data_IF_015112993406
#
_entry.id   IF_015112993406
#
_cell.length_a   1.000
_cell.length_b   1.000
_cell.length_c   1.000
_cell.angle_alpha   90.00
_cell.angle_beta   90.00
_cell.angle_gamma   90.00
#
_symmetry.space_group_name_H-M   'P 1'
#
loop_
_entity.id
_entity.type
_entity.pdbx_description
1 polymer ?
#
# COMPACT_ATOMS: atom_id res chain seq x y z
N UNK A 1 -54.16 -24.98 -47.74
CA UNK A 1 -52.75 -24.86 -48.11
C UNK A 1 -52.17 -24.29 -47.15
N UNK A 2 -51.47 -24.93 -46.51
CA UNK A 2 -50.12 -24.47 -46.01
C UNK A 2 -49.87 -23.01 -45.90
N UNK A 3 -49.32 -22.45 -44.62
CA UNK A 3 -47.59 -21.94 -44.58
C UNK A 3 -47.64 -21.14 -43.28
N UNK A 4 -46.65 -21.85 -42.50
CA UNK A 4 -46.24 -21.60 -41.62
C UNK A 4 -45.56 -20.49 -41.34
N UNK A 5 -45.67 -19.60 -40.20
CA UNK A 5 -44.58 -18.58 -39.80
C UNK A 5 -44.47 -18.33 -38.45
N UNK A 6 -43.01 -18.94 -38.02
CA UNK A 6 -42.16 -19.36 -37.18
C UNK A 6 -41.75 -18.09 -36.27
N UNK A 7 -41.64 -17.69 -35.08
CA UNK A 7 -40.93 -17.90 -34.30
C UNK A 7 -40.19 -16.46 -34.26
N UNK A 8 -40.31 -15.39 -33.32
CA UNK A 8 -39.13 -14.46 -32.86
C UNK A 8 -39.66 -13.99 -31.23
N UNK A 9 -39.25 -15.00 -30.83
CA UNK A 9 -39.45 -14.33 -28.99
C UNK A 9 -38.41 -14.17 -28.33
N UNK A 10 -37.69 -13.02 -29.06
CA UNK A 10 -36.49 -12.15 -28.41
C UNK A 10 -36.48 -11.92 -26.78
N UNK A 11 -35.75 -12.96 -26.28
CA UNK A 11 -35.38 -13.04 -24.79
C UNK A 11 -34.38 -12.24 -24.84
N UNK A 12 -34.38 -10.68 -24.45
CA UNK A 12 -33.23 -9.79 -23.49
C UNK A 12 -33.05 -10.45 -22.31
N UNK A 13 -31.82 -11.16 -22.52
CA UNK A 13 -30.89 -11.84 -21.99
C UNK A 13 -30.29 -10.32 -20.90
N UNK A 14 -30.80 -9.63 -19.86
CA UNK A 14 -30.00 -8.70 -18.91
C UNK A 14 -29.02 -9.45 -18.77
N UNK A 15 -27.53 -8.94 -18.86
CA UNK A 15 -26.89 -9.52 -18.49
C UNK A 15 -26.77 -8.80 -17.16
N UNK A 16 -27.42 -9.00 -15.68
CA UNK A 16 -27.12 -8.48 -14.40
C UNK A 16 -25.60 -9.43 -14.35
N UNK A 17 -24.31 -7.92 -14.98
CA UNK A 17 -23.33 -7.79 -14.04
C UNK A 17 -22.96 -8.34 -12.70
N UNK A 18 -22.95 -9.27 -12.06
CA UNK A 18 -23.42 -9.30 -11.04
C UNK A 18 -22.15 -8.23 -10.57
N UNK A 19 -23.10 -7.64 -9.61
CA UNK A 19 -21.89 -6.38 -8.55
C UNK A 19 -20.87 -7.33 -7.78
N UNK A 20 -19.60 -7.37 -8.21
CA UNK A 20 -18.80 -8.22 -7.83
C UNK A 20 -18.78 -7.42 -6.11
N UNK A 21 -19.39 -7.35 -5.01
CA UNK A 21 -18.72 -7.29 -3.59
C UNK A 21 -17.61 -7.43 -3.94
N UNK A 22 -17.02 -5.91 -3.40
CA UNK A 22 -15.65 -5.69 -3.16
C UNK A 22 -15.87 -6.09 -1.56
N UNK A 23 -14.91 -7.08 -1.98
CA UNK A 23 -14.34 -8.53 -0.67
C UNK A 23 -12.66 -7.86 -0.39
N UNK A 24 -12.05 -8.25 0.75
CA UNK A 24 -10.91 -8.22 1.10
C UNK A 24 -10.09 -9.23 0.45
N UNK A 25 -9.25 -8.68 -0.79
CA UNK A 25 -8.37 -9.72 -1.73
C UNK A 25 -7.07 -9.75 -0.71
N UNK A 26 -7.28 -11.17 0.13
CA UNK A 26 -5.99 -11.97 0.76
C UNK A 26 -4.59 -12.71 -0.70
N UNK A 27 -5.38 -12.57 -1.45
CA UNK A 27 -4.57 -13.54 -2.57
C UNK A 27 -2.91 -12.82 -2.84
N UNK A 28 -2.85 -12.27 -2.98
CA UNK A 28 -1.30 -11.22 -3.21
C UNK A 28 -0.33 -11.02 -2.19
N UNK A 29 -1.42 -10.87 -0.60
CA UNK A 29 -0.64 -10.92 0.83
C UNK A 29 1.14 -11.57 0.61
N UNK A 30 2.18 -10.69 1.26
CA UNK A 30 3.65 -10.90 1.38
C UNK A 30 4.04 -10.86 -0.63
N UNK A 31 3.51 -10.96 -1.51
CA UNK A 31 3.51 -10.79 -2.95
C UNK A 31 3.91 -9.63 -3.38
N UNK A 32 2.75 -9.05 -3.42
CA UNK A 32 2.06 -7.49 -3.90
C UNK A 32 2.20 -6.41 -3.53
N UNK A 33 1.02 -6.81 -2.64
CA UNK A 33 0.90 -5.99 -0.91
C UNK A 33 1.42 -6.21 0.08
N UNK A 34 1.47 -5.53 1.34
CA UNK A 34 1.11 -5.59 2.63
C UNK A 34 0.30 -6.24 2.89
N UNK A 35 0.22 -7.67 4.19
CA UNK A 35 -1.55 -7.65 4.95
C UNK A 35 -1.00 -7.65 6.42
N UNK A 36 -1.94 -7.29 7.21
CA UNK A 36 -2.42 -7.52 8.12
C UNK A 36 -3.84 -8.06 8.93
N UNK A 37 -3.42 -9.31 9.65
CA UNK A 37 -4.46 -9.70 9.38
C UNK A 37 -4.69 -10.55 11.12
N UNK A 38 -4.96 -9.60 12.18
CA UNK A 38 -4.76 -10.07 13.14
C UNK A 38 -6.06 -11.02 13.70
N UNK A 39 -6.90 -11.40 12.86
CA UNK A 39 -7.89 -12.65 13.36
C UNK A 39 -8.59 -12.67 12.24
N UNK A 40 -9.32 -13.41 11.95
CA UNK A 40 -10.40 -13.67 10.75
C UNK A 40 -11.04 -12.35 10.91
N UNK A 41 -12.10 -12.36 9.65
CA UNK A 41 -13.13 -11.74 9.45
C UNK A 41 -12.45 -9.66 9.52
N UNK A 42 -10.98 -9.68 10.19
CA UNK A 42 -10.56 -8.17 10.02
C UNK A 42 -8.95 -7.99 9.58
N UNK A 43 -9.30 -7.47 8.19
CA UNK A 43 -8.23 -7.39 7.66
C UNK A 43 -7.53 -5.44 7.29
N UNK A 44 -6.20 -6.03 7.27
CA UNK A 44 -5.74 -4.72 6.39
C UNK A 44 -4.53 -4.69 5.60
N UNK A 45 -4.76 -3.93 4.24
CA UNK A 45 -3.52 -4.66 3.08
C UNK A 45 -3.29 -2.95 2.46
N UNK A 46 -1.73 -3.25 2.23
CA UNK A 46 -1.09 -1.82 1.74
C UNK A 46 -0.52 -1.76 0.28
N UNK A 47 -0.28 -1.39 -0.39
CA UNK A 47 0.49 -1.16 -1.48
C UNK A 47 1.34 -0.07 -1.49
N UNK A 48 2.31 0.43 -1.63
CA UNK A 48 3.11 1.29 -1.87
C UNK A 48 3.10 1.33 -3.08
N UNK A 49 2.49 2.37 -3.81
CA UNK A 49 2.51 2.57 -5.30
C UNK A 49 3.21 3.81 -5.70
N UNK A 50 3.98 4.98 -5.42
CA UNK A 50 4.65 5.55 -5.27
C UNK A 50 5.28 6.26 -4.10
N UNK A 51 6.35 6.86 -3.88
CA UNK A 51 7.08 7.66 -2.80
C UNK A 51 5.61 8.77 -2.48
N UNK A 52 4.51 8.56 -3.16
CA UNK A 52 3.58 9.67 -2.34
C UNK A 52 1.84 8.98 -2.44
N UNK A 53 2.02 7.92 -2.81
CA UNK A 53 0.71 6.85 -2.80
C UNK A 53 0.51 5.50 -2.02
N UNK A 54 -0.27 5.35 -1.43
CA UNK A 54 -0.03 3.67 -0.72
C UNK A 54 -1.86 3.41 -1.24
N UNK A 55 -1.66 2.27 -1.89
CA UNK A 55 -3.17 2.05 -1.99
C UNK A 55 -3.39 1.47 -0.62
N UNK A 56 -4.86 0.93 -0.22
CA UNK A 56 -5.04 0.86 1.05
C UNK A 56 -6.49 0.12 0.82
N UNK A 57 -6.69 -0.92 1.94
CA UNK A 57 -7.93 -1.83 2.24
C UNK A 57 -7.86 -2.16 3.52
N UNK A 58 -9.38 -1.67 3.77
CA UNK A 58 -9.66 -2.11 5.52
C UNK A 58 -10.88 -3.00 5.38
N UNK A 59 -10.67 -4.20 6.25
CA UNK A 59 -12.06 -4.97 6.18
C UNK A 59 -12.46 -5.73 7.89
N UNK A 60 -13.73 -5.17 8.07
CA UNK A 60 -14.16 -5.90 9.22
C UNK A 60 -15.18 -6.58 9.30
N UNK A 61 -15.54 -7.67 9.32
CA UNK A 61 -16.69 -8.50 10.43
C UNK A 61 -17.10 -7.88 11.66
N UNK A 62 -18.35 -7.25 11.37
CA UNK A 62 -19.19 -6.47 12.17
C UNK A 62 -20.36 -6.68 12.50
N UNK A 63 -21.04 -6.89 13.54
CA UNK A 63 -22.75 -6.82 13.58
C UNK A 63 -23.63 -5.93 13.34
N UNK A 64 -22.91 -4.47 13.29
CA UNK A 64 -24.05 -3.34 13.23
C UNK A 64 -23.90 -1.80 12.05
N UNK A 65 -24.52 -1.49 12.26
CA UNK A 65 -24.04 -0.07 10.99
C UNK A 65 -23.25 1.00 11.86
N UNK A 66 -22.82 0.92 13.20
CA UNK A 66 -22.53 1.83 13.89
C UNK A 66 -21.15 1.14 14.42
N UNK A 67 -20.32 1.18 13.62
CA UNK A 67 -18.81 0.55 13.50
C UNK A 67 -18.29 1.69 13.02
N UNK A 68 -16.49 1.09 13.49
CA UNK A 68 -15.70 1.38 13.25
C UNK A 68 -14.08 1.06 12.55
N UNK A 69 -13.63 0.94 12.02
CA UNK A 69 -12.39 0.42 11.97
C UNK A 69 -11.31 1.43 11.53
N UNK A 70 -9.94 1.73 12.47
CA UNK A 70 -8.88 2.92 12.24
C UNK A 70 -7.90 1.58 12.03
N UNK A 71 -6.65 2.36 11.27
CA UNK A 71 -5.41 1.71 10.69
C UNK A 71 -4.50 3.52 11.47
N UNK A 72 -3.57 2.88 11.94
CA UNK A 72 -2.46 4.08 12.72
C UNK A 72 -1.22 3.47 11.92
N UNK A 73 -0.16 3.95 11.31
CA UNK A 73 1.24 3.79 10.78
C UNK A 73 2.00 4.59 11.59
N UNK A 74 2.15 3.52 12.72
CA UNK A 74 3.61 3.65 14.01
C UNK A 74 4.87 4.87 13.23
N UNK A 75 5.63 5.23 13.15
CA UNK A 75 6.97 5.54 12.91
C UNK A 75 7.79 5.89 14.21
N UNK A 76 8.97 5.52 14.44
CA UNK A 76 9.26 6.06 15.83
C UNK A 76 8.32 6.78 17.30
N UNK A 77 8.32 7.56 16.88
CA UNK A 77 7.86 8.38 18.68
C UNK A 77 6.46 8.70 17.97
N UNK A 78 6.07 9.30 16.35
CA UNK A 78 5.00 9.68 16.16
C UNK A 78 3.72 8.71 15.42
N UNK A 79 2.76 8.67 15.41
CA UNK A 79 1.60 7.94 15.51
C UNK A 79 0.91 9.34 14.05
N UNK A 80 1.25 8.85 13.24
CA UNK A 80 0.71 9.22 12.00
C UNK A 80 -0.54 9.03 11.83
N UNK A 81 -1.97 9.76 11.25
CA UNK A 81 -2.85 9.73 11.97
C UNK A 81 -3.35 8.52 10.68
N UNK A 82 -4.42 8.30 11.64
CA UNK A 82 -5.68 6.82 11.67
C UNK A 82 -6.48 7.39 10.15
N UNK A 83 -6.11 6.03 9.74
CA UNK A 83 -7.35 5.71 8.76
C UNK A 83 -8.84 5.51 8.91
N UNK A 84 -9.61 5.88 8.78
CA UNK A 84 -10.83 5.49 9.62
C UNK A 84 -11.47 5.03 8.11
N UNK A 85 -12.44 3.82 8.45
CA UNK A 85 -13.37 2.71 7.69
C UNK A 85 -14.34 2.63 8.30
N UNK A 86 -15.42 3.63 8.36
CA UNK A 86 -16.83 3.41 9.25
C UNK A 86 -18.40 3.70 8.59
N UNK A 87 -19.06 2.73 9.25
CA UNK A 87 -20.64 3.50 9.39
C UNK A 87 -21.38 4.06 10.54
N UNK A 88 -22.39 4.73 10.17
CA UNK A 88 -22.75 5.39 11.11
C UNK A 88 -24.43 5.69 10.95
N UNK A 89 -25.23 5.24 11.66
CA UNK A 89 -26.88 5.63 11.08
C UNK A 89 -27.61 5.07 10.25
N UNK A 90 -26.68 3.26 10.19
CA UNK A 90 -27.23 2.63 8.73
C UNK A 90 -26.71 3.23 7.42
N UNK A 91 -25.97 4.29 7.14
CA UNK A 91 -25.75 5.01 6.16
C UNK A 91 -24.60 4.15 5.06
N UNK A 92 -23.84 4.14 4.01
CA UNK A 92 -23.03 3.70 3.13
C UNK A 92 -21.91 3.93 4.20
N UNK A 93 -20.90 3.02 4.40
CA UNK A 93 -19.20 3.74 4.94
C UNK A 93 -18.60 4.72 4.28
N UNK A 94 -18.05 5.13 5.08
CA UNK A 94 -17.23 6.38 4.19
C UNK A 94 -15.66 6.02 5.26
N UNK A 95 -14.93 6.47 3.97
CA UNK A 95 -13.68 6.29 4.39
C UNK A 95 -13.08 7.63 4.79
N UNK A 96 -11.83 8.25 6.00
CA UNK A 96 -12.02 9.39 6.35
C UNK A 96 -10.35 9.44 7.46
N UNK A 97 -9.61 10.54 7.44
CA UNK A 97 -8.61 10.85 8.84
C UNK A 97 -9.55 10.84 9.58
N UNK A 98 -9.47 10.40 10.66
CA UNK A 98 -10.34 11.15 11.87
C UNK A 98 -9.21 12.37 12.81
N UNK A 99 -10.01 13.67 12.91
CA UNK A 99 -9.60 14.70 13.37
C UNK A 99 -8.92 14.42 14.72
N UNK A 100 -7.98 14.81 14.94
CA UNK A 100 -7.56 14.32 16.85
C UNK A 100 -7.86 15.61 17.34
N UNK A 101 -8.90 16.22 16.95
CA UNK A 101 -8.91 17.60 18.03
C UNK A 101 -10.65 18.20 18.61
N UNK A 102 -11.17 17.08 17.54
CA UNK A 102 -13.11 17.33 18.35
C UNK A 102 -13.62 15.68 18.91
N UNK A 103 -12.83 15.92 20.21
CA UNK A 103 -13.98 14.93 20.60
C UNK A 103 -15.52 15.07 20.98
N UNK A 104 -16.14 14.20 20.01
CA UNK A 104 -17.67 14.80 19.91
C UNK A 104 -18.13 14.59 18.30
N UNK A 105 -17.69 14.69 17.14
CA UNK A 105 -18.54 14.81 15.92
C UNK A 105 -17.83 13.54 15.40
N UNK A 106 -18.39 12.50 14.60
CA UNK A 106 -17.70 11.13 14.06
C UNK A 106 -17.36 12.34 12.56
N UNK A 107 -18.00 12.99 12.45
CA UNK A 107 -17.97 13.55 11.05
C UNK A 107 -17.87 15.05 10.58
N UNK A 108 -16.37 15.78 10.39
CA UNK A 108 -16.53 16.79 9.80
C UNK A 108 -17.24 17.61 9.36
N UNK A 109 -17.63 19.12 9.20
CA UNK A 109 -18.27 19.83 8.02
C UNK A 109 -17.36 19.48 7.12
N UNK A 110 -18.11 19.51 5.36
CA UNK A 110 -16.67 19.55 4.61
C UNK A 110 -16.07 18.08 4.48
N UNK A 111 -16.61 17.12 5.01
CA UNK A 111 -15.73 15.35 4.92
C UNK A 111 -15.49 15.67 3.44
N UNK A 112 -16.15 15.12 2.95
CA UNK A 112 -16.21 15.08 1.05
C UNK A 112 -15.22 15.76 0.39
N UNK A 113 -15.31 17.22 0.54
CA UNK A 113 -13.85 17.79 0.19
C UNK A 113 -12.72 17.49 0.59
N UNK A 114 -12.49 17.25 2.44
CA UNK A 114 -11.27 16.71 2.98
C UNK A 114 -10.75 15.53 2.69
N UNK A 115 -11.71 14.31 2.18
CA UNK A 115 -11.44 13.08 1.74
C UNK A 115 -10.91 13.15 0.17
N UNK A 116 -11.51 14.43 -0.28
CA UNK A 116 -10.89 14.66 -1.63
C UNK A 116 -9.28 14.71 -2.10
N UNK A 117 -8.74 15.57 -0.71
CA UNK A 117 -7.38 16.04 -0.48
C UNK A 117 -6.56 14.72 -0.34
N UNK A 118 -7.25 13.63 0.28
CA UNK A 118 -5.68 12.54 0.23
C UNK A 118 -6.03 11.45 0.31
N UNK A 119 -7.25 11.23 -0.35
CA UNK A 119 -7.96 9.92 -0.84
C UNK A 119 -8.58 9.65 -2.20
N UNK A 120 -8.36 9.06 -2.90
CA UNK A 120 -9.07 8.85 -4.48
C UNK A 120 -9.16 7.30 -4.97
N UNK A 121 -10.11 6.71 -5.25
CA UNK A 121 -10.35 5.37 -6.15
C UNK A 121 -10.90 4.98 -5.02
N UNK A 122 -11.56 5.79 -4.09
CA UNK A 122 -12.47 5.16 -2.93
C UNK A 122 -13.33 4.26 -3.19
N UNK A 123 -13.70 3.27 -2.47
CA UNK A 123 -14.36 1.92 -2.54
C UNK A 123 -15.14 1.37 -1.57
N UNK A 124 -16.43 1.84 -1.03
CA UNK A 124 -16.88 1.05 0.45
C UNK A 124 -18.01 0.25 0.28
N UNK A 125 -17.99 -0.16 1.01
CA UNK A 125 -19.87 -0.82 1.21
C UNK A 125 -19.49 -1.76 2.24
N UNK A 126 -21.05 -1.78 2.44
CA UNK A 126 -21.34 -2.38 4.21
C UNK A 126 -22.58 -3.86 3.66
N UNK A 127 -22.13 -4.97 3.30
CA UNK A 127 -22.66 -5.93 3.45
C UNK A 127 -22.45 -7.49 3.90
N UNK A 128 -23.37 -7.84 3.83
CA UNK A 128 -23.53 -9.51 4.69
C UNK A 128 -22.42 -9.38 5.78
N UNK A 129 -22.87 -8.10 6.74
CA UNK A 129 -22.53 -8.00 8.00
C UNK A 129 -20.27 -7.64 7.91
N UNK A 130 -20.10 -6.87 6.74
CA UNK A 130 -18.74 -7.22 6.42
C UNK A 130 -18.51 -5.54 5.84
N UNK A 131 -17.80 -4.52 6.71
CA UNK A 131 -17.63 -3.09 6.45
C UNK A 131 -16.29 -3.64 5.78
N UNK A 132 -16.67 -2.69 4.32
CA UNK A 132 -15.26 -3.06 3.85
C UNK A 132 -14.81 -1.25 3.12
N UNK A 133 -13.40 -0.84 2.96
CA UNK A 133 -12.94 0.31 2.68
C UNK A 133 -11.94 -0.04 1.62
N UNK A 134 -12.10 0.45 0.30
CA UNK A 134 -10.30 0.84 -0.17
C UNK A 134 -10.36 2.39 -0.57
N UNK A 135 -8.98 2.33 -0.68
CA UNK A 135 -8.59 3.81 -1.51
C UNK A 135 -7.45 3.62 -1.54
N UNK A 136 -6.61 4.76 -2.66
CA UNK A 136 -5.22 5.22 -2.90
C UNK A 136 -5.30 6.33 -2.17
N UNK A 137 -4.47 6.11 -0.69
CA UNK A 137 -4.21 7.01 0.54
C UNK A 137 -2.57 8.38 -0.12
N UNK A 138 -2.77 9.43 -0.48
CA UNK A 138 -1.50 10.36 -0.25
C UNK A 138 -0.75 10.44 0.91
N UNK A 139 0.19 10.16 1.04
CA UNK A 139 1.40 9.93 2.07
C UNK A 139 2.59 10.58 1.56
N UNK A 140 2.46 12.06 0.66
CA UNK A 140 3.22 13.03 0.60
C UNK A 140 2.52 14.07 1.58
N UNK A 141 3.21 14.58 2.75
CA UNK A 141 2.88 15.43 3.59
C UNK A 141 2.91 16.80 3.22
N UNK A 142 2.01 17.61 2.98
CA UNK A 142 1.96 18.98 2.58
C UNK A 142 2.62 19.85 3.80
N UNK A 143 4.00 19.49 4.10
CA UNK A 143 4.46 20.24 5.33
C UNK A 143 3.90 20.06 6.25
N UNK A 144 2.67 19.18 6.57
CA UNK A 144 2.18 18.94 8.13
C UNK A 144 2.71 17.66 8.62
N UNK A 145 3.25 17.64 9.63
CA UNK A 145 3.52 17.11 10.72
C UNK A 145 2.36 15.93 11.32
N UNK A 146 1.09 16.18 10.87
CA UNK A 146 0.15 15.27 11.51
C UNK A 146 0.08 14.30 10.54
N UNK A 147 0.47 14.43 8.99
CA UNK A 147 -0.33 13.39 8.12
C UNK A 147 1.15 12.27 7.90
N UNK A 148 0.65 11.08 7.46
CA UNK A 148 2.23 10.30 6.92
C UNK A 148 2.74 10.83 6.41
N UNK A 149 4.20 11.01 6.48
CA UNK A 149 5.20 11.17 5.36
C UNK A 149 6.07 9.92 4.98
N UNK A 150 5.52 9.14 3.77
CA UNK A 150 6.02 8.10 3.36
C UNK A 150 7.86 8.25 3.31
N UNK A 151 8.50 7.12 3.89
CA UNK A 151 9.95 7.20 4.04
C UNK A 151 10.31 5.69 3.96
N UNK A 152 11.06 5.01 2.62
CA UNK A 152 11.42 3.77 2.75
C UNK A 152 12.18 3.40 3.63
N UNK A 153 13.35 4.34 4.29
CA UNK A 153 14.18 3.71 5.01
C UNK A 153 13.75 3.31 6.20
N UNK A 154 11.86 3.68 6.79
CA UNK A 154 11.89 3.43 8.23
C UNK A 154 11.07 2.40 8.47
N UNK A 155 10.98 1.81 9.70
CA UNK A 155 10.44 0.82 9.95
C UNK A 155 8.75 1.47 10.84
N UNK A 156 7.76 0.79 9.79
CA UNK A 156 6.50 1.28 10.24
C UNK A 156 5.87 -0.03 11.29
N UNK A 157 5.14 0.49 12.04
CA UNK A 157 4.14 -0.45 13.04
C UNK A 157 2.95 -0.43 12.28
N UNK A 158 1.69 -1.32 12.37
CA UNK A 158 0.54 -1.25 11.71
C UNK A 158 -0.40 -1.66 12.90
N UNK A 159 -1.44 -0.33 13.70
CA UNK A 159 -2.05 -0.44 14.40
C UNK A 159 -3.34 -0.73 13.93
N UNK A 160 -4.25 -1.69 14.10
CA UNK A 160 -5.50 -2.14 13.51
C UNK A 160 -6.54 -1.63 15.16
N UNK A 161 -7.33 -0.44 15.15
CA UNK A 161 -7.95 -0.52 16.00
C UNK A 161 -10.23 0.01 15.22
N UNK A 162 -10.70 -1.16 16.76
CA UNK A 162 -11.75 -1.44 15.86
C UNK A 162 -12.70 -1.11 17.25
N UNK A 163 -14.42 -0.46 16.78
CA UNK A 163 -15.29 -0.92 18.23
C UNK A 163 -17.04 -0.13 17.91
N UNK A 164 -17.36 -0.07 18.61
CA UNK A 164 -18.68 1.03 18.47
C UNK A 164 -18.83 2.03 17.87
N UNK A 165 -19.69 2.58 17.65
CA UNK A 165 -19.58 4.26 17.36
C UNK A 165 -21.20 4.08 18.22
N UNK A 166 -21.09 4.56 19.29
CA UNK A 166 -21.89 5.47 20.57
C UNK A 166 -22.02 6.68 21.16
N UNK A 167 -23.28 7.40 20.97
CA UNK A 167 -23.49 8.48 21.15
C UNK A 167 -22.54 9.99 19.86
N UNK A 168 -22.48 9.27 19.34
CA UNK A 168 -21.31 10.15 18.47
C UNK A 168 -19.98 10.22 18.51
N UNK A 169 -19.23 8.91 19.54
CA UNK A 169 -17.97 8.64 19.71
C UNK A 169 -17.55 7.38 19.65
N UNK A 170 -16.13 7.25 19.14
CA UNK A 170 -15.74 6.22 18.62
C UNK A 170 -15.36 5.36 20.24
N UNK A 171 -15.48 4.17 20.61
CA UNK A 171 -14.88 3.40 21.46
C UNK A 171 -14.61 2.67 21.30
N UNK A 172 -13.45 2.55 21.47
CA UNK A 172 -12.16 1.96 20.86
C UNK A 172 -12.27 0.29 21.81
N UNK A 173 -13.01 -1.13 21.29
CA UNK A 173 -12.91 -2.13 21.66
C UNK A 173 -11.87 -3.42 21.59
N UNK A 174 -11.49 -3.46 20.68
CA UNK A 174 -10.12 -3.45 20.32
C UNK A 174 -8.69 -3.16 19.52
N UNK A 175 -7.54 -3.49 19.79
CA UNK A 175 -6.69 -2.78 19.00
C UNK A 175 -5.43 -4.26 18.85
N UNK A 176 -5.02 -4.21 17.78
CA UNK A 176 -3.83 -4.77 17.10
C UNK A 176 -3.06 -4.29 16.39
N UNK A 177 -1.35 -4.46 16.89
CA UNK A 177 -0.38 -3.90 16.90
C UNK A 177 0.58 -5.26 16.06
N UNK A 178 1.24 -4.92 14.84
CA UNK A 178 1.72 -5.64 14.46
C UNK A 178 3.41 -5.51 14.45
N UNK A 179 4.47 -6.34 14.37
CA UNK A 179 5.71 -6.20 14.21
C UNK A 179 6.12 -5.26 13.88
N UNK A 180 7.09 -4.68 13.20
CA UNK A 180 7.71 -3.45 12.46
C UNK A 180 7.91 -4.06 11.54
N UNK A 181 7.66 -3.81 10.63
CA UNK A 181 7.76 -3.68 9.45
C UNK A 181 8.04 -2.74 7.94
N UNK A 182 8.60 -3.08 6.79
CA UNK A 182 9.09 -2.14 5.76
C UNK A 182 7.79 -1.84 4.84
N UNK A 183 6.96 -0.69 4.42
CA UNK A 183 6.13 -0.70 3.79
C UNK A 183 5.93 -1.24 2.26
N UNK A 184 7.56 -1.24 2.14
CA UNK A 184 7.46 -1.28 0.85
C UNK A 184 8.58 -3.07 0.38
N UNK A 185 7.80 -4.03 1.07
CA UNK A 185 8.78 -5.58 1.08
C UNK A 185 8.45 -6.67 -0.21
N UNK A 186 8.05 -5.81 -1.34
CA UNK A 186 7.57 -6.84 -2.90
C UNK A 186 8.72 -5.86 -3.87
N UNK A 187 9.39 -4.61 -3.97
CA UNK A 187 10.15 -4.62 -4.78
C UNK A 187 11.72 -5.04 -4.29
N UNK A 188 12.15 -6.08 -4.82
CA UNK A 188 13.43 -5.96 -4.36
C UNK A 188 13.89 -4.71 -4.81
N UNK A 189 14.60 -3.93 -3.36
CA UNK A 189 15.43 -2.88 -3.25
C UNK A 189 16.58 -3.49 -4.09
N UNK A 190 16.48 -2.34 -5.31
CA UNK A 190 17.86 -2.52 -6.25
C UNK A 190 18.98 -2.89 -5.18
N UNK A 191 19.42 -4.14 -5.26
CA UNK A 191 20.71 -4.78 -4.11
C UNK A 191 21.41 -3.32 -4.27
N UNK A 192 21.80 -2.96 -3.53
CA UNK A 192 22.46 -1.45 -3.63
C UNK A 192 23.38 -2.19 -4.54
N UNK A 193 24.01 -1.96 -5.96
CA UNK A 193 24.83 -2.41 -6.55
C UNK A 193 26.40 -2.28 -5.84
N UNK A 194 26.64 -3.65 -5.32
CA UNK A 194 27.45 -3.90 -4.01
C UNK A 194 28.64 -2.71 -4.06
N UNK A 195 28.10 -1.82 -3.44
CA UNK A 195 29.06 -0.83 -2.91
C UNK A 195 30.69 -1.35 -2.90
N UNK A 196 31.13 -1.74 -3.32
CA UNK A 196 32.81 -2.15 -2.94
C UNK A 196 33.14 -1.18 -2.27
N UNK A 197 33.45 -1.90 -0.79
CA UNK A 197 33.90 -1.18 0.46
C UNK A 197 35.18 -0.27 -0.33
N UNK A 198 35.13 1.39 0.15
CA UNK A 198 35.86 2.39 -0.43
C UNK A 198 37.56 1.75 -0.56
N UNK A 199 37.85 1.64 0.57
CA UNK A 199 38.75 0.84 0.54
C UNK A 199 39.07 -0.29 -0.08
N UNK A 200 38.42 -1.49 -0.88
CA UNK A 200 38.65 -2.24 -1.57
C UNK A 200 38.51 -1.79 -2.77
N UNK A 201 37.12 -0.46 -3.01
CA UNK A 201 37.22 -0.14 -4.60
C UNK A 201 38.67 0.74 -4.81
N UNK A 202 39.51 1.21 -3.77
CA UNK A 202 40.96 1.94 -3.63
C UNK A 202 41.46 1.05 -4.39
N UNK A 203 41.99 0.23 -3.68
CA UNK A 203 41.94 -1.45 -4.22
C UNK A 203 42.65 -1.63 -5.57
N UNK A 204 41.30 -1.98 -6.17
CA UNK A 204 40.79 -2.48 -7.45
C UNK A 204 41.33 -1.53 -8.08
N UNK A 205 41.13 0.00 -8.14
CA UNK A 205 41.10 0.73 -8.96
C UNK A 205 43.07 1.03 -9.35
N UNK A 206 43.61 0.96 -8.25
CA UNK A 206 45.28 0.93 -8.18
C UNK A 206 45.73 -0.11 -8.85
N UNK A 207 45.16 -1.43 -8.61
CA UNK A 207 45.49 -2.31 -9.69
C UNK A 207 45.31 -2.64 -10.92
N UNK A 208 44.30 -2.21 -11.10
CA UNK A 208 43.58 -1.63 -12.82
C UNK A 208 44.59 -0.89 -13.48
N UNK A 209 44.95 0.54 -12.93
CA UNK A 209 45.98 1.13 -13.24
C UNK A 209 47.72 0.18 -13.31
N UNK A 210 47.94 -0.14 -12.00
CA UNK A 210 49.19 -0.93 -12.33
C UNK A 210 48.88 -1.62 -13.98
N UNK A 211 47.91 -2.84 -13.67
CA UNK A 211 47.57 -3.68 -14.71
C UNK A 211 47.73 -3.05 -16.32
N UNK A 212 47.63 -2.03 -16.63
CA UNK A 212 47.33 -1.28 -18.02
C UNK A 212 48.68 -0.54 -18.12
N UNK A 213 49.43 0.03 -17.50
CA UNK A 213 50.83 0.05 -17.20
C UNK A 213 51.81 -0.95 -17.91
N UNK A 214 51.84 -1.90 -17.40
CA UNK A 214 52.24 -3.14 -17.00
C UNK A 214 51.91 -4.09 -18.61
N UNK A 215 51.00 -4.28 -19.55
CA UNK A 215 50.18 -4.26 -20.43
C UNK A 215 51.26 -3.36 -21.39
N UNK A 216 51.10 -2.19 -20.96
CA UNK A 216 51.57 -0.81 -22.35
C UNK A 216 52.88 -1.22 -22.67
N UNK A 217 53.23 -1.51 -21.65
CA UNK A 217 55.10 -1.08 -21.41
C UNK A 217 55.85 -2.25 -21.61
N UNK A 218 55.40 -3.38 -21.37
CA UNK A 218 56.19 -4.91 -21.12
C UNK A 218 55.29 -5.59 -22.54
N UNK A 219 53.86 -5.78 -22.02
CA UNK A 219 53.41 -6.91 -23.23
C UNK A 219 52.82 -6.58 -24.56
N UNK A 220 52.84 -4.97 -24.65
CA UNK A 220 52.51 -4.88 -25.88
C UNK A 220 53.63 -4.81 -27.13
N UNK A 221 54.81 -4.10 -26.58
CA UNK A 221 56.27 -4.09 -27.65
C UNK A 221 56.46 -5.42 -27.29
N UNK A 222 56.66 -6.55 -26.14
CA UNK A 222 57.46 -7.49 -26.57
C UNK A 222 56.52 -8.57 -27.55
N UNK A 223 55.16 -8.72 -27.48
CA UNK A 223 54.69 -9.38 -28.69
C UNK A 223 54.89 -7.94 -29.87
N UNK A 224 55.27 -7.44 -29.97
CA UNK A 224 55.69 -6.75 -31.75
C UNK A 224 56.81 -6.92 -32.05
N UNK A 225 57.93 -7.35 -31.00
CA UNK A 225 58.79 -8.04 -30.98
C UNK A 225 58.91 -9.65 -31.63
N UNK A 226 58.19 -9.84 -30.96
CA UNK A 226 58.14 -11.49 -31.26
C UNK A 226 57.72 -11.85 -32.51
N UNK A 227 56.64 -10.87 -33.10
CA UNK A 227 55.74 -10.75 -34.44
C UNK A 227 57.16 -10.41 -35.51
N UNK A 228 57.86 -9.58 -35.08
CA UNK A 228 58.46 -9.44 -36.31
C UNK A 228 59.80 -10.42 -36.50
N UNK A 229 60.34 -10.84 -35.00
CA UNK A 229 61.39 -11.95 -35.24
C UNK A 229 61.28 -13.31 -34.62
N UNK A 230 60.17 -13.84 -34.42
CA UNK A 230 59.93 -15.33 -34.59
C UNK A 230 58.76 -15.51 -35.71
N UNK A 231 59.67 -15.56 -37.20
CA UNK A 231 59.00 -15.98 -38.32
C UNK A 231 59.58 -17.48 -38.23
#
# INVERSE_FOLDING_TARGET
MLVHLAVGLTVLLYSETPFALAEFDASTCGHTKGCYIPKPGLGFSYRVVSDSYIDIELSAEVDSSNRFIAVTFGSGTVSPPSVECSTVDGKAPTIHIPNNVETGHLRIPNESTFRQQYFSNVSTSFSNGTLYCRARLLVKGQNDPNFLTYDPSAEYTVKITEGPIQGGERVAEQSFTSSPLALDASTPKPKPKYKLDVVTRRKLIKAHAILQVLAWFFFVPTAFVFARFLK
#
